data_IF_313139177946
#
_entry.id   IF_313139177946
#
_cell.length_a   1.000
_cell.length_b   1.000
_cell.length_c   1.000
_cell.angle_alpha   90.00
_cell.angle_beta   90.00
_cell.angle_gamma   90.00
#
_symmetry.space_group_name_H-M   'P 1'
#
loop_
_entity.id
_entity.type
_entity.pdbx_description
1 polymer ?
#
# COMPACT_ATOMS: atom_id res chain seq x y z
N UNK A 1 -4.44 6.34 -23.60
CA UNK A 1 -4.69 5.44 -22.93
C UNK A 1 -5.72 6.02 -21.92
N UNK A 2 -4.86 7.05 -21.40
CA UNK A 2 -6.02 8.02 -20.23
C UNK A 2 -7.06 8.93 -20.60
N UNK A 3 -7.28 9.43 -21.65
CA UNK A 3 -8.81 9.66 -22.22
C UNK A 3 -9.78 9.17 -21.83
N UNK A 4 -10.06 7.73 -22.05
CA UNK A 4 -11.16 7.09 -21.67
C UNK A 4 -11.87 7.04 -20.79
N UNK A 5 -10.79 7.03 -19.25
CA UNK A 5 -11.56 7.01 -17.78
C UNK A 5 -12.29 8.49 -17.79
N UNK A 6 -11.89 9.11 -18.03
CA UNK A 6 -11.94 10.71 -17.84
C UNK A 6 -13.59 10.78 -18.47
N UNK A 7 -14.02 10.51 -19.52
CA UNK A 7 -15.38 10.59 -20.26
C UNK A 7 -16.23 10.03 -19.54
N UNK A 8 -15.92 8.64 -18.69
CA UNK A 8 -16.75 7.81 -17.76
C UNK A 8 -16.81 7.84 -16.55
N UNK A 9 -16.28 8.69 -16.10
CA UNK A 9 -16.06 9.40 -14.55
C UNK A 9 -15.41 7.66 -13.62
N UNK A 10 -14.32 7.32 -14.41
CA UNK A 10 -13.79 6.08 -13.96
C UNK A 10 -13.14 6.85 -12.96
N UNK A 11 -12.38 6.04 -11.29
CA UNK A 11 -11.50 6.79 -10.91
C UNK A 11 -10.62 5.34 -11.25
N UNK A 12 -9.00 6.05 -10.94
CA UNK A 12 -7.88 5.26 -10.96
C UNK A 12 -7.07 5.47 -10.10
N UNK A 13 -6.87 4.74 -9.04
CA UNK A 13 -5.82 4.92 -8.04
C UNK A 13 -4.58 4.08 -7.52
N UNK A 14 -3.79 4.96 -7.52
CA UNK A 14 -2.58 4.13 -7.01
C UNK A 14 -2.05 4.08 -5.69
N UNK A 15 -1.57 3.06 -5.05
CA UNK A 15 -1.85 2.65 -3.48
C UNK A 15 -0.21 1.75 -3.16
N UNK A 16 0.63 2.64 -2.86
CA UNK A 16 1.92 2.32 -2.75
C UNK A 16 2.26 1.94 -0.90
N UNK A 17 2.89 0.88 -0.35
CA UNK A 17 2.79 0.52 0.73
C UNK A 17 4.16 0.12 1.06
N UNK A 18 4.41 1.06 2.37
CA UNK A 18 5.78 0.32 3.28
C UNK A 18 5.28 -0.84 3.57
N UNK A 19 5.98 -1.56 4.55
CA UNK A 19 6.53 -2.75 5.49
C UNK A 19 5.45 -2.73 6.08
N UNK A 20 4.40 -4.31 5.36
CA UNK A 20 3.32 -4.82 6.04
C UNK A 20 3.35 -5.75 6.78
N UNK A 21 3.11 -6.13 7.90
CA UNK A 21 2.48 -7.41 8.51
C UNK A 21 1.95 -7.97 7.60
N UNK A 22 2.38 -9.40 6.76
CA UNK A 22 1.48 -10.08 6.08
C UNK A 22 2.37 -11.59 5.65
N UNK A 23 1.59 -11.78 4.26
CA UNK A 23 2.46 -13.65 4.64
C UNK A 23 3.72 -13.11 3.10
N UNK A 24 3.77 -11.86 2.72
CA UNK A 24 4.88 -11.74 1.74
C UNK A 24 6.27 -12.38 1.71
N UNK A 25 6.86 -12.06 2.47
CA UNK A 25 8.06 -12.48 3.09
C UNK A 25 7.95 -13.93 3.07
N UNK A 26 6.87 -15.14 3.46
CA UNK A 26 6.85 -16.48 3.34
C UNK A 26 7.06 -16.91 2.03
N UNK A 27 6.91 -16.34 0.45
CA UNK A 27 7.21 -16.34 -0.49
C UNK A 27 8.45 -16.53 -1.20
N UNK A 28 9.37 -14.83 -0.70
CA UNK A 28 10.45 -14.73 -0.93
C UNK A 28 11.48 -15.79 -1.03
N UNK A 29 12.06 -15.92 -2.48
CA UNK A 29 13.09 -17.16 -3.05
C UNK A 29 14.45 -16.73 -2.89
N UNK A 30 14.82 -15.39 -2.65
CA UNK A 30 16.07 -15.02 -2.41
C UNK A 30 16.04 -15.18 -0.86
N UNK A 31 17.28 -15.49 0.01
CA UNK A 31 17.69 -15.64 0.97
C UNK A 31 18.08 -14.74 1.69
N UNK A 32 19.12 -13.56 1.12
CA UNK A 32 19.37 -12.18 1.72
C UNK A 32 18.04 -11.12 1.64
N UNK A 33 17.48 -11.11 0.62
CA UNK A 33 16.41 -10.81 0.73
C UNK A 33 15.37 -10.63 1.69
N UNK A 34 14.99 -11.97 1.89
CA UNK A 34 14.59 -12.58 3.14
C UNK A 34 14.71 -12.43 4.63
N UNK A 35 16.14 -12.65 4.78
CA UNK A 35 16.64 -12.30 5.82
C UNK A 35 16.96 -10.79 6.51
N UNK A 36 16.97 -9.79 5.40
CA UNK A 36 17.13 -8.12 5.11
C UNK A 36 15.47 -8.26 6.19
N UNK A 37 14.62 -8.51 4.96
CA UNK A 37 13.39 -8.38 5.44
C UNK A 37 12.62 -8.70 7.02
N UNK A 38 12.99 -9.76 7.44
CA UNK A 38 12.48 -10.49 8.81
C UNK A 38 13.52 -9.80 9.80
N UNK A 39 14.45 -8.89 9.04
CA UNK A 39 15.41 -8.49 10.39
C UNK A 39 15.05 -7.08 10.40
N UNK A 40 14.19 -6.71 9.32
CA UNK A 40 13.61 -5.28 9.66
C UNK A 40 12.35 -5.33 10.19
N UNK A 41 11.39 -6.48 10.10
CA UNK A 41 10.24 -6.87 10.68
C UNK A 41 10.65 -7.05 12.42
N UNK A 42 11.24 -7.30 12.39
CA UNK A 42 11.70 -7.50 14.13
C UNK A 42 12.46 -6.52 14.73
N UNK A 43 13.12 -5.28 13.74
CA UNK A 43 13.47 -4.26 14.43
C UNK A 43 12.70 -3.14 14.63
N UNK A 44 11.27 -3.18 14.15
CA UNK A 44 10.42 -2.10 14.25
C UNK A 44 8.89 -2.64 14.09
N UNK A 45 7.97 -1.35 13.95
CA UNK A 45 6.69 -1.62 14.31
C UNK A 45 6.00 -1.76 12.80
N UNK A 46 5.68 -2.99 12.00
CA UNK A 46 5.21 -2.71 11.12
C UNK A 46 3.76 -2.52 10.40
N UNK A 47 3.12 -2.01 9.42
CA UNK A 47 1.62 -1.74 9.26
C UNK A 47 0.78 -2.93 9.95
N UNK A 48 -0.01 -3.03 10.40
CA UNK A 48 -1.02 -4.16 10.27
C UNK A 48 -2.42 -4.01 8.84
N UNK A 49 -2.35 -5.08 8.41
CA UNK A 49 -3.36 -5.08 7.33
C UNK A 49 -4.46 -4.08 7.27
N UNK A 50 -5.05 -3.92 8.51
CA UNK A 50 -6.26 -3.06 8.75
C UNK A 50 -5.94 -1.63 8.41
N UNK A 51 -4.50 -1.06 8.62
CA UNK A 51 -4.24 0.41 8.22
C UNK A 51 -4.05 0.56 6.63
N UNK A 52 -4.30 -0.78 5.54
CA UNK A 52 -3.80 -0.84 4.73
C UNK A 52 -5.20 -0.36 4.17
N UNK A 53 -6.24 -1.42 4.58
CA UNK A 53 -8.15 -0.95 4.72
C UNK A 53 -8.36 -0.08 4.77
N UNK A 54 -7.81 0.61 5.82
CA UNK A 54 -8.39 2.36 6.54
C UNK A 54 -8.48 2.97 4.96
N UNK A 55 -6.90 3.23 4.68
CA UNK A 55 -6.52 3.96 3.02
C UNK A 55 -6.98 3.73 2.32
N UNK A 56 -7.33 2.73 2.20
CA UNK A 56 -8.33 1.88 0.93
C UNK A 56 -9.74 2.49 0.82
N UNK A 57 -10.39 2.04 2.29
CA UNK A 57 -11.32 2.74 2.50
C UNK A 57 -11.58 4.77 2.50
N UNK A 58 -10.75 4.84 2.32
CA UNK A 58 -10.61 6.63 2.52
C UNK A 58 -11.01 7.12 1.40
N UNK A 59 -9.94 5.91 0.40
CA UNK A 59 -9.93 6.33 -1.14
C UNK A 59 -11.53 6.42 -1.76
N UNK A 60 -11.58 5.31 -1.53
CA UNK A 60 -12.78 4.40 -2.46
C UNK A 60 -13.79 4.80 -1.99
N UNK A 61 -14.56 6.08 -0.81
CA UNK A 61 -15.57 6.74 0.03
C UNK A 61 -15.55 8.18 -0.18
N UNK A 62 -14.67 8.55 -1.00
CA UNK A 62 -14.49 9.91 -1.58
C UNK A 62 -16.08 10.30 -2.01
N UNK A 63 -16.44 11.10 -2.58
CA UNK A 63 -17.65 11.81 -3.28
C UNK A 63 -17.12 11.95 -4.42
N UNK A 64 -18.02 11.24 -6.01
CA UNK A 64 -17.90 11.12 -6.98
C UNK A 64 -17.11 12.05 -7.72
N UNK A 65 -16.97 13.36 -7.57
CA UNK A 65 -16.36 14.07 -8.23
C UNK A 65 -14.74 14.42 -7.55
N UNK A 66 -14.19 13.53 -6.16
CA UNK A 66 -13.04 13.31 -6.30
C UNK A 66 -12.44 12.31 -6.34
N UNK A 67 -11.43 12.18 -7.12
CA UNK A 67 -10.36 11.19 -7.63
C UNK A 67 -8.89 11.04 -6.48
N UNK A 68 -8.78 10.26 -5.79
CA UNK A 68 -7.54 10.10 -4.70
C UNK A 68 -6.71 9.14 -5.78
N UNK A 69 -5.55 10.32 -6.63
CA UNK A 69 -4.98 9.47 -7.93
C UNK A 69 -3.61 8.73 -6.61
N UNK A 70 -3.45 9.15 -6.10
CA UNK A 70 -2.18 8.15 -5.06
C UNK A 70 -2.52 8.09 -3.41
N UNK A 71 -1.82 7.44 -2.60
CA UNK A 71 -1.71 7.14 -1.10
C UNK A 71 -0.45 6.43 -0.97
N UNK A 72 0.55 7.17 -0.24
CA UNK A 72 1.58 6.58 -0.04
C UNK A 72 1.50 6.45 1.14
N UNK A 73 1.37 4.99 2.14
CA UNK A 73 1.69 4.61 3.52
C UNK A 73 2.71 4.37 3.89
N UNK A 74 3.35 4.35 4.90
CA UNK A 74 4.31 4.18 5.39
C UNK A 74 4.51 3.76 6.71
N UNK A 75 5.06 2.96 7.66
CA UNK A 75 5.15 2.55 9.00
C UNK A 75 6.31 4.21 9.62
N UNK A 76 6.13 4.63 10.35
CA UNK A 76 6.30 5.59 11.07
C UNK A 76 8.46 5.16 10.83
N UNK A 77 8.67 4.33 11.30
CA UNK A 77 10.04 3.86 11.69
C UNK A 77 10.72 3.68 9.99
N UNK A 78 9.78 3.49 8.88
CA UNK A 78 10.32 3.27 7.85
C UNK A 78 10.36 5.19 6.78
N UNK A 79 11.80 5.40 6.64
CA UNK A 79 11.93 6.50 5.97
C UNK A 79 12.57 6.25 4.41
#
# INVERSE_FOLDING_TARGET
>A
MTMCFLSHKIRVILTELGAVATELDTRMTYPEAKAWAEAWMQSKTPLANKDIAAAIVYAVTQPPRVNVNEILVRPIDQQ
#
